data_IF_381172070934
#
_entry.id   IF_381172070934
#
_cell.length_a   1.000
_cell.length_b   1.000
_cell.length_c   1.000
_cell.angle_alpha   90.00
_cell.angle_beta   90.00
_cell.angle_gamma   90.00
#
_symmetry.space_group_name_H-M   'P 1'
#
loop_
_entity.id
_entity.type
_entity.pdbx_description
1 polymer ?
#
# COMPACT_ATOMS: atom_id res chain seq x y z
N UNK A 1 -26.54 -4.00 0.14
CA UNK A 1 -25.39 -3.79 -0.73
C UNK A 1 -24.45 -2.14 -0.65
N UNK A 2 -23.88 -2.11 -0.74
CA UNK A 2 -23.38 -0.70 -0.78
C UNK A 2 -23.24 -0.56 -2.50
N UNK A 3 -23.26 0.05 -2.91
CA UNK A 3 -23.50 0.67 -4.38
C UNK A 3 -21.93 1.50 -4.43
N UNK A 4 -21.35 1.08 -4.90
CA UNK A 4 -19.86 1.53 -4.89
C UNK A 4 -20.29 2.92 -5.90
N UNK A 5 -20.85 4.21 -5.71
CA UNK A 5 -20.24 5.69 -6.27
C UNK A 5 -19.78 6.10 -7.14
N UNK A 6 -19.14 5.08 -8.29
CA UNK A 6 -17.64 5.18 -9.22
C UNK A 6 -17.88 6.47 -9.77
N UNK A 7 -19.21 7.27 -9.80
CA UNK A 7 -19.18 8.73 -9.93
C UNK A 7 -18.44 9.92 -9.04
N UNK A 8 -18.88 9.37 -8.28
CA UNK A 8 -18.33 10.23 -6.56
C UNK A 8 -16.92 9.64 -6.00
N UNK A 9 -16.62 8.71 -6.97
CA UNK A 9 -15.04 8.28 -6.81
C UNK A 9 -14.12 8.84 -7.59
N UNK A 10 -14.88 9.49 -8.74
CA UNK A 10 -13.89 9.90 -9.82
C UNK A 10 -14.23 11.33 -10.23
N UNK A 11 -15.03 11.68 -8.98
CA UNK A 11 -15.06 13.26 -8.90
C UNK A 11 -14.14 13.57 -8.01
N UNK A 12 -13.91 12.75 -6.77
CA UNK A 12 -12.84 12.96 -5.59
C UNK A 12 -11.25 13.00 -6.71
N UNK A 13 -11.27 12.06 -7.07
CA UNK A 13 -9.77 11.72 -7.77
C UNK A 13 -9.47 12.95 -8.72
N UNK A 14 -10.42 13.29 -9.42
CA UNK A 14 -10.26 14.88 -10.29
C UNK A 14 -10.17 16.37 -9.35
N UNK A 15 -10.90 15.55 -8.01
CA UNK A 15 -9.84 16.90 -6.90
C UNK A 15 -8.56 17.13 -6.25
N UNK A 16 -8.19 15.63 -6.92
CA UNK A 16 -6.66 15.77 -6.07
C UNK A 16 -6.54 14.89 -4.89
N UNK A 17 -7.67 14.04 -4.71
CA UNK A 17 -7.51 12.88 -3.55
C UNK A 17 -6.36 11.91 -3.86
N UNK A 18 -5.42 11.92 -2.65
CA UNK A 18 -4.51 10.60 -2.48
C UNK A 18 -5.41 9.84 -2.09
N UNK A 19 -4.96 8.38 -3.19
CA UNK A 19 -5.93 7.28 -3.21
C UNK A 19 -4.98 6.14 -2.14
N UNK A 20 -3.48 6.76 -1.97
CA UNK A 20 -3.16 5.53 -1.48
C UNK A 20 -3.03 6.13 0.19
N UNK A 21 -3.81 7.43 0.90
CA UNK A 21 -4.32 7.57 2.03
C UNK A 21 -5.49 7.22 2.40
N UNK A 22 -4.90 7.05 3.84
CA UNK A 22 -5.98 6.49 4.57
C UNK A 22 -5.65 6.36 5.98
N UNK A 23 -6.65 6.27 7.04
CA UNK A 23 -6.58 6.09 8.05
C UNK A 23 -6.31 4.52 8.82
N UNK A 24 -7.37 3.47 8.49
CA UNK A 24 -7.44 2.04 8.67
C UNK A 24 -6.89 1.85 7.23
N UNK A 25 -7.04 1.83 6.59
CA UNK A 25 -6.53 1.06 4.86
C UNK A 25 -7.05 2.56 3.48
N UNK A 26 -6.23 1.88 3.01
CA UNK A 26 -6.72 3.36 1.70
C UNK A 26 -7.17 2.87 0.80
N UNK A 27 -8.26 3.68 -0.01
CA UNK A 27 -9.10 3.31 -0.39
C UNK A 27 -9.14 2.59 -1.69
N UNK A 28 -8.15 1.76 -2.44
CA UNK A 28 -8.01 0.05 -2.43
C UNK A 28 -7.98 -0.92 -1.86
N UNK A 29 -7.82 -0.72 -0.35
CA UNK A 29 -8.34 -1.54 0.96
C UNK A 29 -9.91 -2.26 0.15
N UNK A 30 -10.90 -1.05 0.84
CA UNK A 30 -12.08 -1.20 0.81
C UNK A 30 -12.94 -1.32 -0.91
N UNK A 31 -12.46 -1.20 -1.39
CA UNK A 31 -13.09 -0.88 -2.70
C UNK A 31 -12.86 -2.61 -2.87
N UNK A 32 -10.91 -3.39 -2.91
CA UNK A 32 -11.52 -5.11 -3.15
C UNK A 32 -11.64 -5.57 -2.01
N UNK A 33 -11.98 -5.33 -0.89
CA UNK A 33 -12.84 -6.37 0.33
C UNK A 33 -14.66 -6.36 -0.02
N UNK A 34 -15.05 -5.67 -0.28
CA UNK A 34 -16.78 -4.79 -1.21
C UNK A 34 -17.08 -5.81 -2.57
N UNK A 35 -15.89 -6.10 -2.96
CA UNK A 35 -15.95 -6.54 -4.40
C UNK A 35 -16.19 -5.63 -5.51
N UNK A 36 -15.88 -4.37 -5.26
CA UNK A 36 -16.23 -3.02 -6.64
C UNK A 36 -14.85 -2.92 -7.43
N UNK A 37 -15.63 -4.24 -7.95
CA UNK A 37 -14.42 -4.25 -9.73
C UNK A 37 -14.13 -3.22 -10.04
N UNK A 38 -14.58 -2.52 -10.82
CA UNK A 38 -14.55 -1.01 -11.29
C UNK A 38 -14.06 -0.10 -11.24
N UNK A 39 -13.86 0.36 -9.50
CA UNK A 39 -13.07 0.93 -8.79
C UNK A 39 -12.04 0.36 -8.86
N UNK A 40 -11.72 -0.99 -8.54
CA UNK A 40 -10.39 -0.98 -8.15
C UNK A 40 -9.59 -0.99 -9.95
N UNK A 41 -10.29 -1.44 -10.75
CA UNK A 41 -9.86 -1.20 -12.21
C UNK A 41 -9.39 0.37 -12.10
N UNK A 42 -10.19 1.02 -12.14
CA UNK A 42 -9.72 2.57 -11.99
C UNK A 42 -8.59 2.65 -11.67
N UNK A 43 -8.61 2.58 -9.78
CA UNK A 43 -7.30 2.14 -9.14
C UNK A 43 -6.08 2.29 -9.36
N UNK A 44 -5.94 0.96 -10.55
CA UNK A 44 -5.15 0.39 -11.14
C UNK A 44 -4.64 0.67 -12.26
N UNK A 45 -5.33 1.75 -12.75
CA UNK A 45 -4.65 2.31 -13.90
C UNK A 45 -4.93 0.89 -15.30
N UNK A 46 -6.47 0.39 -14.48
CA UNK A 46 -6.37 -0.64 -16.05
C UNK A 46 -7.85 0.06 -16.41
N UNK A 47 -8.37 0.95 -16.90
CA UNK A 47 -9.02 1.39 -17.49
C UNK A 47 -8.57 2.73 -18.94
N UNK A 48 -8.87 2.76 -20.08
CA UNK A 48 -8.74 3.91 -20.69
C UNK A 48 -9.06 5.21 -20.25
N UNK A 49 -10.03 5.53 -18.99
CA UNK A 49 -9.72 7.03 -18.50
C UNK A 49 -8.15 6.92 -18.00
N UNK A 50 -7.53 6.45 -17.17
CA UNK A 50 -6.93 6.47 -15.87
C UNK A 50 -5.36 6.79 -17.58
N UNK A 51 -5.31 6.18 -18.29
CA UNK A 51 -4.40 5.90 -19.66
C UNK A 51 -4.05 7.62 -19.74
N UNK A 52 -5.46 8.35 -19.72
CA UNK A 52 -5.49 9.68 -20.33
C UNK A 52 -5.06 10.80 -19.30
N UNK A 53 -5.70 10.94 -18.38
CA UNK A 53 -5.68 11.26 -16.90
C UNK A 53 -5.13 11.21 -16.02
N UNK A 54 -4.17 9.83 -15.85
CA UNK A 54 -3.98 9.47 -14.48
C UNK A 54 -2.91 10.70 -14.16
N UNK A 55 -2.46 10.91 -12.80
CA UNK A 55 -1.55 11.43 -12.39
C UNK A 55 -1.05 10.34 -11.13
N UNK A 56 0.64 10.72 -10.76
CA UNK A 56 0.80 9.84 -9.58
C UNK A 56 -0.06 9.47 -8.25
N UNK A 57 -0.95 10.41 -8.06
CA UNK A 57 -1.37 10.37 -6.87
C UNK A 57 -2.87 9.71 -6.80
N UNK A 58 -2.67 9.44 -8.41
CA UNK A 58 -4.24 8.90 -8.67
C UNK A 58 -4.49 7.50 -8.87
N UNK A 59 -3.13 6.71 -9.09
CA UNK A 59 -2.63 5.79 -8.89
C UNK A 59 -2.79 4.87 -7.25
N UNK A 60 -2.98 3.64 -7.26
CA UNK A 60 -3.07 3.03 -5.89
C UNK A 60 -1.94 2.42 -5.88
N UNK A 61 -1.07 2.37 -4.98
CA UNK A 61 -0.29 1.16 -4.75
C UNK A 61 -0.71 -0.28 -4.28
N UNK A 62 -1.03 -1.05 -4.87
CA UNK A 62 -1.41 -2.37 -4.69
C UNK A 62 -0.50 -3.46 -3.19
N UNK A 63 0.62 -2.77 -3.05
CA UNK A 63 1.14 -3.26 -1.96
C UNK A 63 1.12 -2.44 -0.74
N UNK A 64 0.36 -1.32 -0.65
CA UNK A 64 0.36 -0.75 0.38
C UNK A 64 -0.41 -1.72 1.95
N UNK A 65 0.11 -1.35 3.01
CA UNK A 65 -0.58 -2.49 4.35
C UNK A 65 -1.03 -1.28 4.73
N UNK A 66 -2.89 -1.36 5.72
CA UNK A 66 -3.06 -1.24 5.89
C UNK A 66 -2.26 -1.67 7.53
N UNK A 67 -3.11 -0.74 8.68
CA UNK A 67 -2.82 -1.26 10.49
C UNK A 67 -2.71 -2.37 10.76
N UNK A 68 -3.22 -2.92 10.38
CA UNK A 68 -3.34 -4.18 10.55
C UNK A 68 -2.24 -5.39 9.60
N UNK A 69 -1.46 -4.47 8.99
CA UNK A 69 -0.11 -4.87 7.82
C UNK A 69 -0.60 -5.90 6.72
N UNK A 70 -1.87 -6.03 6.08
CA UNK A 70 -2.38 -6.61 5.39
C UNK A 70 -2.51 -5.57 3.99
N UNK A 71 -2.17 -6.38 2.71
CA UNK A 71 -2.25 -5.96 1.68
C UNK A 71 -4.47 -5.88 0.70
N UNK A 72 -4.14 -5.16 0.42
CA UNK A 72 -5.65 -5.23 -0.06
C UNK A 72 -5.93 -6.19 -0.88
N UNK A 73 -5.37 -7.20 -1.15
CA UNK A 73 -5.48 -8.72 -1.67
C UNK A 73 -5.47 -9.60 -0.37
N UNK A 74 -4.57 -9.40 0.66
CA UNK A 74 -5.32 -10.19 1.94
C UNK A 74 -6.56 -9.71 2.59
N UNK A 75 -6.70 -8.28 2.53
CA UNK A 75 -8.58 -7.90 2.81
C UNK A 75 -9.57 -8.95 2.22
N UNK A 76 -9.06 -8.66 0.41
CA UNK A 76 -10.07 -9.20 0.10
C UNK A 76 -10.12 -10.49 0.38
N UNK A 77 -9.39 -11.40 0.22
CA UNK A 77 -9.77 -12.79 1.05
C UNK A 77 -10.31 -12.81 2.52
N UNK A 78 -9.84 -12.01 3.22
CA UNK A 78 -10.82 -12.09 3.91
C UNK A 78 -11.69 -12.26 4.30
N UNK A 79 -12.23 -10.99 3.65
CA UNK A 79 -13.81 -10.77 3.07
C UNK A 79 -14.63 -11.76 2.36
N UNK A 80 -14.20 -12.21 1.54
CA UNK A 80 -14.50 -13.68 1.08
C UNK A 80 -14.36 -14.56 1.60
N UNK A 81 -13.83 -15.39 2.60
CA UNK A 81 -13.36 -16.30 3.12
C UNK A 81 -15.00 -15.90 4.37
N UNK A 82 -15.21 -14.87 5.42
CA UNK A 82 -16.01 -14.25 5.90
C UNK A 82 -17.67 -14.52 5.01
N UNK A 83 -17.83 -14.42 3.76
CA UNK A 83 -18.80 -14.59 2.71
C UNK A 83 -19.35 -15.75 2.39
N UNK A 84 -18.01 -16.78 2.41
CA UNK A 84 -18.26 -18.30 2.43
C UNK A 84 -19.02 -18.42 3.34
N UNK A 85 -18.35 -18.52 4.63
CA UNK A 85 -18.64 -19.05 6.03
C UNK A 85 -20.85 -18.52 6.03
N UNK A 86 -20.52 -17.35 5.77
CA UNK A 86 -21.91 -17.15 5.72
C UNK A 86 -23.26 -17.78 4.93
N UNK A 87 -22.36 -18.69 3.63
CA UNK A 87 -23.50 -19.34 3.27
C UNK A 87 -23.75 -18.64 2.27
N UNK A 88 -23.69 -17.29 1.81
CA UNK A 88 -24.27 -16.90 0.61
C UNK A 88 -23.43 -17.10 -0.73
N UNK A 89 -24.24 -17.81 -1.13
CA UNK A 89 -23.53 -18.59 -2.67
C UNK A 89 -22.08 -19.30 -2.65
N UNK A 90 -22.04 -20.30 -1.89
CA UNK A 90 -21.07 -20.57 -1.51
C UNK A 90 -19.86 -21.13 -2.93
N UNK A 91 -20.22 -21.51 -3.90
CA UNK A 91 -19.50 -22.35 -5.00
C UNK A 91 -18.65 -20.57 -5.95
N UNK A 92 -19.56 -19.90 -5.89
CA UNK A 92 -18.99 -18.71 -6.44
C UNK A 92 -17.63 -17.99 -6.06
N UNK A 93 -18.33 -18.05 -4.42
CA UNK A 93 -17.07 -17.98 -3.70
C UNK A 93 -15.82 -18.35 -3.35
N UNK A 94 -16.05 -20.23 -3.51
CA UNK A 94 -15.18 -20.99 -3.52
C UNK A 94 -14.35 -20.43 -4.96
N UNK A 95 -14.87 -20.58 -6.38
CA UNK A 95 -14.34 -20.10 -7.12
C UNK A 95 -13.12 -19.26 -7.06
N UNK A 96 -13.74 -17.62 -6.35
CA UNK A 96 -12.84 -16.65 -6.32
C UNK A 96 -11.83 -16.78 -5.43
N UNK A 97 -11.43 -17.45 -4.23
CA UNK A 97 -10.97 -17.52 -3.47
C UNK A 97 -9.88 -18.32 -3.98
N UNK A 98 -9.89 -19.39 -5.14
CA UNK A 98 -9.08 -20.27 -5.63
C UNK A 98 -8.25 -19.28 -6.43
N UNK A 99 -8.90 -18.58 -7.50
CA UNK A 99 -8.24 -17.89 -7.98
C UNK A 99 -7.18 -16.19 -7.35
N UNK A 100 -7.87 -15.98 -6.40
CA UNK A 100 -6.72 -15.07 -5.64
C UNK A 100 -6.22 -15.05 -4.06
N UNK A 101 -6.32 -16.60 -4.19
CA UNK A 101 -4.97 -17.20 -3.13
C UNK A 101 -3.65 -17.64 -4.65
N UNK A 102 -4.34 -18.28 -5.42
CA UNK A 102 -3.38 -18.77 -6.31
C UNK A 102 -2.50 -17.48 -6.84
N UNK A 103 -3.44 -15.97 -7.08
CA UNK A 103 -2.59 -14.94 -7.39
C UNK A 103 -1.78 -14.22 -6.44
N UNK A 104 -1.96 -14.85 -5.18
CA UNK A 104 -0.78 -14.12 -3.57
C UNK A 104 -0.09 -15.18 -3.98
N UNK A 105 -0.16 -16.03 -3.92
CA UNK A 105 1.29 -17.64 -4.18
C UNK A 105 1.87 -16.81 -4.95
N UNK A 106 1.84 -16.79 -6.11
CA UNK A 106 2.62 -16.09 -7.66
C UNK A 106 3.66 -14.58 -6.63
N UNK A 107 2.35 -13.95 -6.20
CA UNK A 107 3.06 -12.66 -5.83
C UNK A 107 4.48 -12.77 -4.81
N UNK A 108 3.80 -13.79 -4.04
CA UNK A 108 4.94 -14.39 -2.73
C UNK A 108 6.17 -15.05 -3.80
N UNK A 109 6.04 -15.51 -4.45
CA UNK A 109 7.28 -16.32 -5.44
C UNK A 109 7.71 -14.97 -6.11
N UNK A 110 7.34 -14.16 -6.84
CA UNK A 110 7.88 -13.49 -7.28
C UNK A 110 8.73 -11.59 -6.27
N UNK A 111 8.23 -11.41 -5.62
CA UNK A 111 8.39 -11.43 -4.22
C UNK A 111 9.80 -12.17 -3.47
N UNK A 112 9.41 -13.02 -3.46
CA UNK A 112 11.39 -14.31 -3.21
C UNK A 112 12.57 -13.88 -3.85
N UNK A 113 11.87 -13.36 -5.07
CA UNK A 113 12.98 -13.45 -6.47
C UNK A 113 13.50 -12.25 -6.38
N UNK A 114 12.98 -11.41 -5.93
CA UNK A 114 13.52 -9.83 -6.05
C UNK A 114 14.62 -9.84 -4.75
N UNK A 115 13.99 -10.37 -3.51
CA UNK A 115 14.75 -10.42 -2.40
C UNK A 115 16.40 -11.14 -2.78
N UNK A 116 16.67 -11.99 -3.68
CA UNK A 116 17.63 -12.88 -3.98
C UNK A 116 18.33 -12.06 -4.96
N UNK A 117 18.03 -10.93 -5.67
CA UNK A 117 18.66 -10.15 -6.66
C UNK A 117 20.13 -9.69 -6.36
N UNK A 118 20.77 -9.83 -7.04
CA UNK A 118 22.65 -8.79 -6.55
C UNK A 118 22.01 -7.76 -6.00
N UNK A 119 20.80 -6.41 -6.26
CA UNK A 119 21.03 -5.52 -5.58
C UNK A 119 20.39 -6.13 -4.07
N UNK A 120 19.11 -6.71 -4.03
CA UNK A 120 19.17 -6.53 -2.54
C UNK A 120 19.71 -7.06 -1.95
N UNK A 121 20.81 -8.16 -2.04
CA UNK A 121 22.05 -8.40 -1.16
C UNK A 121 22.65 -7.57 -1.05
N UNK A 122 23.01 -6.87 -1.92
CA UNK A 122 23.88 -5.63 -1.60
C UNK A 122 23.20 -4.46 -0.60
N UNK A 123 21.92 -4.52 -0.95
CA UNK A 123 21.26 -3.49 0.17
C UNK A 123 21.33 -4.03 1.51
N UNK A 124 21.23 -5.02 1.80
CA UNK A 124 21.14 -6.22 2.99
C UNK A 124 22.29 -6.01 3.67
N UNK A 125 23.75 -5.68 2.91
CA UNK A 125 24.66 -5.86 3.54
C UNK A 125 24.99 -4.91 3.82
N UNK A 126 24.95 -3.63 3.12
CA UNK A 126 24.95 -2.22 2.80
C UNK A 126 23.97 -1.22 3.77
N UNK A 127 23.21 -2.41 4.53
CA UNK A 127 21.66 -1.39 5.63
C UNK A 127 22.74 -1.74 6.89
N UNK A 128 23.37 -2.01 7.35
CA UNK A 128 23.98 -1.98 8.50
C UNK A 128 25.11 -0.97 8.81
N UNK A 129 25.98 -0.58 7.41
CA UNK A 129 26.74 0.16 7.62
C UNK A 129 26.10 1.95 7.12
N UNK A 130 25.48 1.62 6.44
CA UNK A 130 24.31 2.97 6.54
C UNK A 130 23.82 3.24 7.50
N UNK A 131 22.95 2.44 8.82
CA UNK A 131 22.43 2.81 9.76
C UNK A 131 23.65 3.30 10.86
N UNK A 132 24.42 3.02 10.53
CA UNK A 132 25.88 2.97 11.77
C UNK A 132 25.74 4.88 11.51
N UNK A 133 26.32 4.96 9.67
CA UNK A 133 26.99 6.68 9.87
C UNK A 133 25.91 7.17 9.78
N UNK A 134 24.29 7.10 9.90
CA UNK A 134 22.76 7.70 9.93
C UNK A 134 23.13 7.84 11.42
N UNK A 135 23.45 6.91 12.24
CA UNK A 135 22.92 7.11 13.81
C UNK A 135 24.20 7.84 14.13
N UNK A 136 25.36 8.24 13.72
CA UNK A 136 26.73 8.71 14.12
C UNK A 136 26.77 10.08 13.94
N UNK A 137 26.45 10.40 12.57
CA UNK A 137 26.36 11.68 11.48
C UNK A 137 25.26 12.52 11.91
N UNK A 138 23.67 12.28 12.45
CA UNK A 138 22.69 12.36 13.02
C UNK A 138 22.52 12.56 14.40
N UNK A 139 23.66 13.06 15.15
CA UNK A 139 23.07 13.54 16.22
C UNK A 139 22.72 14.93 16.23
N UNK A 140 21.23 15.37 17.23
CA UNK A 140 20.68 15.87 17.28
C UNK A 140 21.53 16.59 17.79
N UNK A 141 22.26 17.97 17.72
CA UNK A 141 22.88 19.39 18.47
C UNK A 141 21.71 19.38 19.55
N UNK A 142 21.56 18.47 20.57
CA UNK A 142 20.79 18.98 21.49
C UNK A 142 22.16 20.19 22.54
N UNK A 143 21.36 21.21 21.96
CA UNK A 143 22.21 22.37 22.81
C UNK A 143 22.02 22.37 24.32
N UNK A 144 23.13 21.63 25.36
CA UNK A 144 23.42 21.76 26.09
C UNK A 144 23.31 23.12 27.18
N UNK A 145 22.49 23.29 28.01
CA UNK A 145 22.09 24.84 28.54
C UNK A 145 23.18 24.72 29.25
N UNK A 146 24.15 24.34 29.97
CA UNK A 146 25.43 24.71 30.52
C UNK A 146 26.42 25.33 30.21
N UNK A 147 26.58 25.72 28.66
CA UNK A 147 27.20 26.64 28.13
C UNK A 147 27.47 28.04 27.52
N UNK A 148 27.65 28.76 28.76
CA UNK A 148 27.46 30.36 28.65
C UNK A 148 28.02 30.87 26.78
N UNK A 149 27.41 31.55 26.13
CA UNK A 149 27.36 32.04 24.70
C UNK A 149 29.04 33.28 25.14
N UNK A 150 30.19 32.27 24.74
CA UNK A 150 31.12 33.75 24.77
C UNK A 150 30.62 34.39 23.13
N UNK A 151 30.24 35.72 23.63
CA UNK A 151 30.21 36.73 22.27
C UNK A 151 31.87 37.48 21.84
N UNK A 152 32.11 36.61 20.80
CA UNK A 152 33.44 37.60 20.40
C UNK A 152 32.97 38.56 19.96
N UNK A 153 32.95 39.94 20.75
CA UNK A 153 33.16 41.47 20.22
C UNK A 153 34.74 41.16 19.82
N UNK A 154 35.38 42.19 18.65
CA UNK A 154 36.06 42.00 18.19
C UNK A 154 36.76 42.06 16.48
#
# INVERSE_FOLDING_TARGET
MATGNGAAFAALCTRGVDVNSGLIGSTIHYAAAYGQLQIVKTLLGLTPYTEKHGTENNLANPRLRDIYGRTPTQLALQALNAAYERGSNPERYRKLLKILQKAEERFKQDLSVERNTSFAKLLKSALPVLTEVYLTTTKPSIRDPTYPRVYVLG
#
